data_IF_260463057262
#
_entry.id   IF_260463057262
#
_cell.length_a   1.000
_cell.length_b   1.000
_cell.length_c   1.000
_cell.angle_alpha   90.00
_cell.angle_beta   90.00
_cell.angle_gamma   90.00
#
_symmetry.space_group_name_H-M   'P 1'
#
loop_
_entity.id
_entity.type
_entity.pdbx_description
1 polymer ?
#
# COMPACT_ATOMS: atom_id res chain seq x y z
N UNK A 1 28.25 9.87 5.78
CA UNK A 1 28.20 9.00 6.68
C UNK A 1 26.64 8.48 6.91
N UNK A 2 26.04 8.61 7.62
CA UNK A 2 24.76 8.49 8.10
C UNK A 2 23.61 8.91 6.73
N UNK A 3 23.88 9.44 6.41
CA UNK A 3 22.32 9.66 5.57
C UNK A 3 22.65 9.07 3.82
N UNK A 4 23.84 8.63 3.43
CA UNK A 4 23.87 7.24 2.42
C UNK A 4 23.31 6.00 3.10
N UNK A 5 23.42 6.06 4.32
CA UNK A 5 22.98 4.61 4.96
C UNK A 5 21.74 4.61 4.76
N UNK A 6 21.13 5.33 5.59
CA UNK A 6 19.37 5.46 5.19
C UNK A 6 19.06 5.34 3.96
N UNK A 7 19.73 6.14 3.00
CA UNK A 7 19.04 5.57 1.58
C UNK A 7 19.16 4.52 0.94
N UNK A 8 20.19 3.75 1.30
CA UNK A 8 20.49 2.54 1.19
C UNK A 8 19.59 1.12 1.82
N UNK A 9 18.72 1.74 3.07
CA UNK A 9 18.08 0.59 3.39
C UNK A 9 16.78 0.96 3.27
N UNK A 10 16.15 2.33 2.91
CA UNK A 10 14.77 2.70 2.49
C UNK A 10 14.63 1.90 0.79
N UNK A 11 15.81 1.15 -0.08
CA UNK A 11 15.49 1.06 -1.20
C UNK A 11 15.19 -0.51 -1.33
N UNK A 12 15.19 -1.34 0.21
CA UNK A 12 15.15 -2.44 1.05
C UNK A 12 13.67 -3.01 0.89
N UNK A 13 12.82 -1.52 1.51
CA UNK A 13 12.01 -1.94 2.25
C UNK A 13 10.54 -1.19 0.80
N UNK A 14 11.18 -0.23 0.16
CA UNK A 14 10.40 0.10 -0.87
C UNK A 14 10.10 -0.44 -2.20
N UNK A 15 11.28 -1.31 -2.51
CA UNK A 15 11.01 -2.35 -3.53
C UNK A 15 10.02 -3.13 -3.65
N UNK A 16 9.60 -3.58 -2.18
CA UNK A 16 8.12 -4.05 -1.61
C UNK A 16 6.93 -3.60 -2.53
N UNK A 17 6.80 -2.28 -2.33
CA UNK A 17 5.64 -1.81 -2.67
C UNK A 17 5.79 -1.38 -4.68
N UNK A 18 7.10 -1.36 -5.11
CA UNK A 18 7.24 -1.04 -6.10
C UNK A 18 6.62 -1.95 -7.35
N UNK A 19 6.38 -3.79 -6.66
CA UNK A 19 6.27 -4.84 -7.54
C UNK A 19 5.36 -4.73 -8.30
N UNK A 20 3.96 -3.97 -7.92
CA UNK A 20 2.71 -4.59 -8.75
C UNK A 20 1.76 -3.25 -8.71
N UNK A 21 1.57 -2.12 -9.93
CA UNK A 21 0.25 -1.31 -9.72
C UNK A 21 -0.26 -2.28 -10.80
N UNK A 22 -1.24 -2.67 -10.51
CA UNK A 22 -2.41 -3.97 -11.36
C UNK A 22 -3.47 -2.92 -11.61
N UNK A 23 -3.41 -2.45 -12.61
CA UNK A 23 -5.03 -1.53 -13.27
C UNK A 23 -6.10 -2.74 -13.12
N UNK A 24 -7.16 -1.73 -12.16
CA UNK A 24 -8.61 -3.09 -12.19
C UNK A 24 -9.31 -2.14 -13.02
N UNK A 25 -9.58 -2.64 -14.37
CA UNK A 25 -10.68 -1.70 -14.88
C UNK A 25 -11.20 -2.82 -16.44
N UNK A 26 -11.32 -3.31 -15.76
CA UNK A 26 -12.70 -4.76 -17.01
C UNK A 26 -13.68 -5.42 -16.57
N UNK A 27 -15.40 -5.31 -16.86
CA UNK A 27 -16.34 -5.82 -16.03
C UNK A 27 -16.23 -6.89 -16.81
N UNK A 28 -16.17 -8.16 -16.41
CA UNK A 28 -16.88 -9.24 -16.87
C UNK A 28 -18.21 -9.73 -16.84
N UNK A 29 -18.49 -9.98 -18.22
CA UNK A 29 -19.97 -10.42 -18.67
C UNK A 29 -20.02 -11.93 -18.67
N UNK A 30 -21.08 -12.40 -18.53
CA UNK A 30 -21.35 -14.21 -18.44
C UNK A 30 -21.53 -14.81 -20.02
N UNK A 31 -21.27 -15.98 -19.84
CA UNK A 31 -21.71 -17.48 -20.58
C UNK A 31 -20.97 -18.49 -20.36
N UNK A 32 -21.25 -19.19 -19.83
CA UNK A 32 -22.10 -20.67 -20.63
C UNK A 32 -21.02 -21.19 -21.30
N UNK A 33 -21.05 -22.44 -21.28
CA UNK A 33 -21.97 -24.26 -20.92
C UNK A 33 -21.34 -25.42 -20.93
N UNK A 34 -21.69 -26.15 -20.73
CA UNK A 34 -21.59 -28.00 -21.26
C UNK A 34 -20.84 -28.83 -19.71
N UNK A 35 -21.32 -29.70 -19.43
CA UNK A 35 -21.53 -30.85 -19.83
C UNK A 35 -20.88 -32.25 -19.06
N UNK A 36 -21.20 -32.88 -18.17
CA UNK A 36 -21.68 -34.28 -17.41
C UNK A 36 -20.88 -35.23 -18.02
N UNK A 37 -20.31 -36.01 -17.20
CA UNK A 37 -20.48 -37.70 -17.56
C UNK A 37 -18.80 -38.42 -17.11
N UNK A 38 -18.52 -39.64 -16.82
CA UNK A 38 -19.42 -40.67 -16.01
C UNK A 38 -18.04 -41.36 -15.27
N UNK A 39 -17.88 -42.26 -14.33
CA UNK A 39 -17.39 -43.11 -13.58
C UNK A 39 -16.15 -43.88 -14.38
N UNK A 40 -15.15 -44.46 -13.41
CA UNK A 40 -14.30 -45.83 -13.56
C UNK A 40 -13.32 -45.29 -12.34
N UNK A 41 -13.28 -46.84 -11.50
CA UNK A 41 -12.39 -46.99 -10.82
C UNK A 41 -11.49 -47.86 -11.19
N UNK A 42 -10.29 -47.62 -10.63
CA UNK A 42 -9.01 -48.57 -10.80
C UNK A 42 -7.64 -48.32 -9.50
N UNK A 43 -7.36 -48.70 -8.89
CA UNK A 43 -6.31 -48.77 -7.52
C UNK A 43 -4.98 -48.79 -8.38
N UNK A 44 -4.06 -48.02 -8.34
CA UNK A 44 -2.25 -48.61 -7.17
C UNK A 44 -1.79 -47.59 -8.50
N UNK A 45 -0.94 -46.44 -7.82
CA UNK A 45 0.58 -45.95 -8.15
C UNK A 45 0.47 -44.78 -7.89
N UNK A 46 1.40 -44.40 -6.28
CA UNK A 46 1.13 -43.26 -5.59
C UNK A 46 2.28 -42.55 -6.82
N UNK A 47 1.81 -41.78 -8.06
CA UNK A 47 3.15 -40.97 -8.45
C UNK A 47 2.63 -39.27 -7.55
N UNK A 48 2.75 -38.56 -6.54
CA UNK A 48 2.57 -37.47 -6.31
C UNK A 48 3.29 -36.40 -6.85
N UNK A 49 3.50 -36.40 -8.33
CA UNK A 49 3.77 -35.34 -8.67
C UNK A 49 2.85 -34.09 -9.14
N UNK A 50 2.34 -33.89 -7.39
CA UNK A 50 1.66 -32.88 -7.88
C UNK A 50 2.37 -31.62 -7.63
N UNK A 51 2.65 -30.84 -9.17
CA UNK A 51 3.13 -29.25 -8.87
C UNK A 51 2.42 -28.86 -7.83
N UNK A 52 3.19 -28.30 -6.61
CA UNK A 52 2.71 -27.33 -5.61
C UNK A 52 2.94 -25.95 -6.84
N UNK A 53 1.74 -25.41 -7.36
CA UNK A 53 1.62 -24.23 -8.20
C UNK A 53 1.94 -23.20 -6.72
N UNK A 54 3.54 -23.13 -6.87
CA UNK A 54 4.48 -22.25 -6.25
C UNK A 54 3.58 -20.91 -5.88
N UNK A 55 2.61 -20.37 -5.05
CA UNK A 55 2.12 -19.03 -4.81
C UNK A 55 3.81 -18.64 -4.16
N UNK A 56 4.20 -17.95 -5.48
CA UNK A 56 5.31 -17.44 -5.70
C UNK A 56 5.28 -15.71 -4.59
N UNK A 57 6.14 -16.60 -3.46
CA UNK A 57 6.28 -15.44 -2.21
C UNK A 57 6.45 -14.15 -2.28
N UNK A 58 5.60 -13.42 -2.35
CA UNK A 58 5.54 -11.86 -2.49
C UNK A 58 6.59 -11.10 -2.34
N UNK A 59 7.43 -10.31 -2.70
CA UNK A 59 8.77 -10.12 -1.92
C UNK A 59 8.23 -8.57 -1.32
N UNK A 60 6.33 -8.37 -1.28
CA UNK A 60 6.23 -6.92 -1.47
C UNK A 60 4.79 -7.00 -1.30
N UNK A 61 4.26 -5.43 -1.01
CA UNK A 61 2.97 -5.40 -1.18
C UNK A 61 2.25 -4.98 -2.47
N UNK A 62 0.90 -4.89 -2.46
CA UNK A 62 0.17 -4.46 -3.75
C UNK A 62 -0.58 -3.20 -3.63
N UNK A 63 -0.44 -2.58 -4.62
CA UNK A 63 -1.26 -0.95 -4.12
C UNK A 63 -1.98 -0.94 -5.73
N UNK A 64 -3.02 -0.47 -4.93
CA UNK A 64 -4.39 0.06 -5.86
C UNK A 64 -4.32 1.61 -6.08
N UNK A 65 -4.47 1.71 -6.97
CA UNK A 65 -4.68 3.42 -7.14
C UNK A 65 -6.18 3.29 -8.04
N UNK A 66 -7.16 4.32 -8.12
CA UNK A 66 -8.16 4.92 -8.51
C UNK A 66 -7.65 5.73 -9.77
N UNK A 67 -7.92 6.26 -10.96
CA UNK A 67 -7.57 6.87 -11.82
C UNK A 67 -8.51 6.88 -12.47
N UNK A 68 -8.98 8.51 -12.43
CA UNK A 68 -10.29 9.17 -13.32
C UNK A 68 -9.59 10.30 -14.46
N UNK A 69 -9.79 9.71 -15.74
CA UNK A 69 -9.82 10.60 -16.81
C UNK A 69 -10.43 11.47 -17.03
N UNK A 70 -10.15 13.33 -16.94
CA UNK A 70 -11.63 14.37 -17.25
C UNK A 70 -11.44 13.94 -18.71
N UNK A 71 -12.74 14.65 -18.93
CA UNK A 71 -13.37 15.50 -20.62
C UNK A 71 -12.08 15.88 -20.87
N UNK A 72 -11.46 16.45 -20.35
CA UNK A 72 -10.29 17.41 -21.11
C UNK A 72 -9.37 17.06 -21.51
N UNK A 73 -8.46 15.76 -20.83
CA UNK A 73 -7.73 14.85 -21.30
C UNK A 73 -7.36 15.01 -22.91
N UNK A 74 -5.95 15.33 -23.15
CA UNK A 74 -4.85 15.38 -22.65
C UNK A 74 -4.44 16.64 -22.39
N UNK A 75 -5.22 17.48 -22.15
CA UNK A 75 -4.73 19.27 -21.99
C UNK A 75 -5.10 19.41 -20.42
N UNK A 76 -5.92 18.43 -19.76
CA UNK A 76 -5.72 18.76 -17.91
C UNK A 76 -5.27 17.02 -17.63
N UNK A 77 -4.42 16.59 -16.60
CA UNK A 77 -3.85 15.82 -16.12
C UNK A 77 -5.19 14.36 -15.74
N UNK A 78 -5.09 13.61 -15.58
CA UNK A 78 -5.68 12.53 -14.92
C UNK A 78 -5.44 12.52 -14.00
N UNK A 79 -6.54 12.53 -12.26
CA UNK A 79 -6.92 12.70 -11.24
C UNK A 79 -6.53 11.07 -10.76
N UNK A 80 -5.81 11.14 -10.00
CA UNK A 80 -4.82 9.39 -9.26
C UNK A 80 -5.15 9.74 -7.63
N UNK A 81 -5.56 8.92 -7.39
CA UNK A 81 -5.55 8.56 -5.67
C UNK A 81 -5.12 7.03 -5.65
N UNK A 82 -4.67 6.72 -4.29
CA UNK A 82 -4.30 5.39 -3.68
C UNK A 82 -5.68 5.14 -3.02
N UNK A 83 -6.33 4.08 -3.52
CA UNK A 83 -7.65 3.34 -2.99
C UNK A 83 -6.71 2.62 -1.47
N UNK A 84 -5.59 2.13 -2.04
CA UNK A 84 -4.94 0.72 -0.99
C UNK A 84 -4.52 1.99 -0.05
N UNK A 85 -4.87 1.98 1.35
CA UNK A 85 -4.69 3.10 2.32
C UNK A 85 -2.44 2.80 2.34
N UNK A 86 -1.83 3.93 2.90
CA UNK A 86 -0.89 3.88 2.56
C UNK A 86 -0.10 4.77 3.42
N UNK A 87 1.58 4.84 4.45
CA UNK A 87 2.07 5.56 5.07
C UNK A 87 2.66 6.09 4.48
N UNK A 88 2.94 7.57 3.65
CA UNK A 88 3.97 7.61 3.27
C UNK A 88 4.05 9.27 3.38
N UNK A 89 5.03 10.27 3.23
CA UNK A 89 4.73 11.83 3.49
C UNK A 89 4.24 11.99 2.41
N UNK A 90 4.38 12.23 1.41
CA UNK A 90 3.80 12.31 -0.08
C UNK A 90 2.22 11.96 -0.42
N UNK A 91 1.62 11.09 0.45
CA UNK A 91 0.30 10.12 0.15
C UNK A 91 -0.55 10.84 1.52
N UNK A 92 -1.37 11.25 1.28
CA UNK A 92 -2.40 11.16 2.41
C UNK A 92 -2.81 10.01 3.17
N UNK A 93 -2.19 9.76 4.73
CA UNK A 93 -2.91 8.40 5.39
C UNK A 93 -4.35 8.02 5.05
N UNK A 94 -5.34 9.23 5.26
CA UNK A 94 -6.73 9.39 5.43
C UNK A 94 -7.21 9.03 3.88
N UNK A 95 -7.19 9.85 3.02
CA UNK A 95 -7.68 10.01 1.92
C UNK A 95 -6.81 9.21 0.43
N UNK A 96 -5.36 8.95 0.84
CA UNK A 96 -4.87 8.57 -0.69
C UNK A 96 -4.37 9.89 -1.42
N UNK A 97 -5.30 10.75 -0.99
CA UNK A 97 -4.36 11.61 -2.36
C UNK A 97 -3.26 11.97 -2.24
N UNK A 98 -2.42 12.41 -3.34
CA UNK A 98 -1.05 12.45 -4.03
C UNK A 98 -0.66 13.48 -4.33
N UNK A 99 0.02 14.59 -3.55
CA UNK A 99 1.05 15.67 -3.80
C UNK A 99 2.09 15.13 -4.85
N UNK A 100 1.89 15.48 -6.44
CA UNK A 100 3.04 15.21 -7.57
C UNK A 100 2.20 16.30 -8.43
N UNK A 101 3.56 16.88 -8.80
CA UNK A 101 3.49 18.28 -9.74
C UNK A 101 3.19 17.57 -11.20
N UNK A 102 3.36 16.62 -11.62
CA UNK A 102 2.82 16.26 -13.04
C UNK A 102 1.35 15.79 -12.62
N UNK A 103 0.99 15.68 -11.45
CA UNK A 103 -0.66 16.00 -11.74
C UNK A 103 -1.24 17.12 -11.39
N UNK A 104 -0.60 17.95 -11.43
CA UNK A 104 -1.14 19.07 -11.24
C UNK A 104 -0.79 20.55 -12.17
N UNK A 105 0.46 21.46 -11.93
CA UNK A 105 0.53 22.41 -12.79
C UNK A 105 2.07 22.26 -13.77
N UNK A 106 2.88 20.67 -13.56
CA UNK A 106 3.93 20.61 -14.38
C UNK A 106 3.10 19.64 -15.82
N UNK A 107 1.50 19.44 -15.48
CA UNK A 107 1.34 18.74 -16.79
C UNK A 107 1.60 18.76 -18.36
N UNK A 108 1.94 18.31 -19.02
CA UNK A 108 2.06 18.19 -19.81
C UNK A 108 1.55 17.42 -21.12
N UNK A 109 0.55 17.43 -22.16
CA UNK A 109 -0.16 16.58 -23.00
C UNK A 109 0.52 15.71 -23.42
N UNK A 110 1.71 15.92 -23.67
CA UNK A 110 2.40 14.48 -24.17
C UNK A 110 2.74 13.55 -23.11
N UNK A 111 2.64 13.42 -22.02
CA UNK A 111 2.55 12.85 -20.55
C UNK A 111 1.61 11.25 -20.80
N UNK A 112 1.68 10.76 -20.67
CA UNK A 112 0.88 9.44 -20.76
C UNK A 112 0.75 8.70 -19.51
N UNK A 113 -0.07 7.46 -19.20
CA UNK A 113 -0.63 7.20 -18.00
C UNK A 113 0.60 6.24 -17.37
N UNK A 114 1.47 5.80 -18.81
CA UNK A 114 2.97 5.04 -17.89
C UNK A 114 3.76 6.29 -17.66
N UNK A 115 3.80 7.06 -18.14
CA UNK A 115 4.83 8.02 -17.27
C UNK A 115 4.54 8.49 -15.79
N UNK A 116 2.95 9.26 -15.76
CA UNK A 116 2.51 8.97 -14.46
C UNK A 116 2.99 8.20 -13.25
N UNK A 117 2.39 6.88 -13.82
CA UNK A 117 2.93 5.09 -13.20
C UNK A 117 4.01 5.06 -12.54
N UNK A 118 5.23 5.47 -13.63
CA UNK A 118 6.48 5.52 -13.07
C UNK A 118 6.92 6.41 -12.42
N UNK A 119 6.54 8.04 -12.56
CA UNK A 119 6.73 8.97 -11.32
C UNK A 119 5.80 8.44 -10.14
N UNK A 120 5.02 7.90 -10.12
CA UNK A 120 4.70 7.89 -8.82
C UNK A 120 5.20 6.48 -8.00
N UNK A 121 5.65 5.33 -8.61
CA UNK A 121 7.04 4.53 -8.27
C UNK A 121 8.28 5.23 -7.97
N UNK A 122 8.84 6.22 -8.73
CA UNK A 122 9.49 6.82 -8.23
C UNK A 122 9.67 7.77 -6.94
N UNK A 123 8.37 8.36 -6.70
CA UNK A 123 8.02 8.86 -5.22
C UNK A 123 7.82 8.19 -4.24
N UNK A 124 7.37 6.90 -4.60
CA UNK A 124 7.32 5.66 -3.81
C UNK A 124 8.82 5.23 -3.06
N UNK A 125 9.66 5.54 -4.11
CA UNK A 125 11.33 4.90 -3.31
C UNK A 125 12.20 5.99 -3.05
N UNK A 126 11.84 7.58 -2.95
CA UNK A 126 12.01 8.65 -2.61
C UNK A 126 11.29 9.63 -2.36
N UNK A 127 10.60 9.26 -1.37
CA UNK A 127 9.81 10.82 -0.45
C UNK A 127 10.75 12.01 -0.30
N UNK A 128 9.67 13.08 -0.87
CA UNK A 128 9.50 14.51 -0.17
C UNK A 128 9.60 15.23 1.24
N UNK A 129 10.11 14.52 2.09
CA UNK A 129 9.34 15.48 3.29
C UNK A 129 9.33 16.75 3.50
N UNK A 130 9.51 17.30 2.74
CA UNK A 130 9.88 18.65 2.63
C UNK A 130 8.91 19.78 1.57
N UNK A 131 8.12 19.02 1.13
CA UNK A 131 6.61 19.61 0.48
C UNK A 131 5.71 17.99 0.73
N UNK A 132 5.38 18.07 2.10
CA UNK A 132 4.34 16.94 2.44
C UNK A 132 2.66 16.79 1.87
N UNK A 133 2.50 16.05 1.67
CA UNK A 133 0.89 15.87 1.44
C UNK A 133 0.10 15.13 2.94
N UNK A 134 0.94 14.47 3.85
CA UNK A 134 0.32 14.36 5.23
C UNK A 134 2.00 14.76 6.36
N UNK A 135 1.81 15.77 6.77
CA UNK A 135 2.22 16.40 7.56
C UNK A 135 2.65 15.59 8.95
N UNK A 136 1.77 14.75 9.48
CA UNK A 136 2.23 13.71 10.46
C UNK A 136 3.13 13.05 10.10
N UNK A 137 2.61 12.06 8.72
CA UNK A 137 3.91 11.28 8.36
C UNK A 137 5.32 11.68 8.27
N UNK A 138 5.09 12.58 7.57
CA UNK A 138 6.28 13.47 7.33
C UNK A 138 7.21 13.84 8.31
N UNK A 139 6.54 14.64 9.40
CA UNK A 139 7.09 14.44 11.15
C UNK A 139 7.66 13.05 11.58
N UNK A 140 6.84 12.23 11.58
CA UNK A 140 7.20 11.20 12.05
C UNK A 140 9.01 10.71 10.86
N UNK A 141 8.56 10.54 9.74
CA UNK A 141 9.82 10.13 8.52
C UNK A 141 10.93 11.11 9.24
N UNK A 142 10.92 12.17 9.48
CA UNK A 142 12.08 13.23 9.81
C UNK A 142 12.76 12.98 10.70
N UNK A 143 11.87 12.90 12.05
CA UNK A 143 12.19 12.68 13.43
C UNK A 143 12.47 11.39 14.34
N UNK A 144 11.89 10.70 13.54
CA UNK A 144 12.01 8.86 13.80
C UNK A 144 11.80 7.90 12.74
N UNK A 145 12.61 8.26 11.81
CA UNK A 145 13.24 7.28 10.75
C UNK A 145 12.67 5.94 10.90
N UNK A 146 13.27 5.23 11.86
CA UNK A 146 12.79 3.75 12.48
C UNK A 146 11.32 3.15 12.52
N UNK A 147 10.99 4.34 13.66
CA UNK A 147 9.31 4.45 13.72
C UNK A 147 9.21 4.20 12.68
N UNK A 148 8.77 5.57 11.63
CA UNK A 148 8.50 5.11 10.56
C UNK A 148 8.47 4.34 9.39
N UNK A 149 9.86 3.65 9.36
CA UNK A 149 9.82 2.67 8.38
C UNK A 149 9.21 1.19 9.07
N UNK A 150 9.32 0.97 10.38
CA UNK A 150 8.43 -0.13 11.05
C UNK A 150 6.84 0.36 10.59
N UNK A 151 6.54 1.73 10.72
CA UNK A 151 4.82 2.19 10.70
C UNK A 151 4.44 1.70 9.15
N UNK A 152 5.36 2.21 8.43
CA UNK A 152 4.95 1.49 6.68
C UNK A 152 5.17 0.26 6.51
N UNK A 153 5.85 -0.63 6.84
CA UNK A 153 6.29 -1.89 6.65
C UNK A 153 4.48 -2.70 7.42
N UNK A 154 4.17 -2.24 8.56
CA UNK A 154 2.91 -2.60 9.06
C UNK A 154 1.55 -1.82 8.49
N UNK A 155 1.42 -1.05 7.75
CA UNK A 155 0.53 -0.74 6.91
C UNK A 155 0.70 -1.32 5.53
N UNK A 156 1.84 -1.29 4.93
CA UNK A 156 2.01 -2.43 3.62
C UNK A 156 1.82 -3.77 3.58
N UNK A 157 1.51 -4.57 5.37
CA UNK A 157 1.43 -6.04 5.91
C UNK A 157 -0.02 -6.04 5.54
N UNK A 158 -1.21 -4.90 6.72
CA UNK A 158 -2.04 -5.06 6.37
C UNK A 158 -2.99 -4.35 5.10
N UNK A 159 -2.23 -3.48 4.47
CA UNK A 159 -3.33 -2.91 3.93
C UNK A 159 -3.27 -3.60 2.40
N UNK A 160 -1.66 -3.67 1.89
CA UNK A 160 -1.22 -4.10 0.73
C UNK A 160 -0.48 -5.64 0.31
N UNK A 161 -0.81 -6.39 1.65
CA UNK A 161 -0.64 -7.74 1.32
C UNK A 161 0.98 -7.96 1.52
N UNK A 162 1.92 -7.16 2.09
CA UNK A 162 3.53 -7.42 2.69
C UNK A 162 3.50 -8.42 3.23
N UNK A 163 4.44 -9.32 3.67
CA UNK A 163 4.78 -10.44 4.44
C UNK A 163 4.96 -9.65 5.69
N UNK A 164 4.62 -10.51 6.90
CA UNK A 164 4.90 -10.11 8.33
C UNK A 164 5.20 -8.91 8.62
N UNK A 165 4.73 -8.10 9.34
CA UNK A 165 5.35 -6.70 10.77
C UNK A 165 5.63 -6.96 11.57
N UNK A 166 6.13 -6.13 12.65
CA UNK A 166 6.72 -5.53 13.95
C UNK A 166 5.61 -6.86 14.51
N UNK A 167 6.01 -7.97 15.72
CA UNK A 167 4.96 -8.32 16.30
C UNK A 167 4.73 -7.40 17.74
N UNK A 168 5.51 -6.18 18.13
CA UNK A 168 5.07 -5.62 19.15
C UNK A 168 4.05 -4.51 18.64
N UNK A 169 3.97 -4.23 18.08
CA UNK A 169 2.58 -2.86 16.75
C UNK A 169 1.46 -3.98 16.62
N UNK A 170 1.64 -5.15 16.02
CA UNK A 170 0.55 -6.31 16.41
C UNK A 170 -0.26 -6.31 17.40
N UNK A 171 0.70 -6.73 18.74
CA UNK A 171 0.03 -7.02 19.56
C UNK A 171 -0.28 -5.33 20.59
N UNK A 172 0.07 -4.24 20.17
CA UNK A 172 -0.38 -3.00 20.58
C UNK A 172 -2.17 -2.78 20.01
N UNK A 173 -2.13 -3.58 18.56
CA UNK A 173 -2.97 -2.40 17.73
C UNK A 173 -4.43 -4.10 18.41
N UNK A 174 -4.01 -5.27 18.86
CA UNK A 174 -5.23 -6.55 19.13
C UNK A 174 -5.45 -5.76 20.77
N UNK A 175 -4.71 -5.44 21.47
CA UNK A 175 -4.96 -4.75 22.95
C UNK A 175 -6.46 -3.91 22.50
N UNK A 176 -6.08 -2.70 21.60
CA UNK A 176 -7.13 -1.89 21.67
C UNK A 176 -8.27 -2.42 21.00
N UNK A 177 -7.70 -2.99 19.93
CA UNK A 177 -9.44 -3.95 19.07
C UNK A 177 -9.73 -4.62 20.23
N UNK A 178 -9.75 -5.06 20.98
CA UNK A 178 -10.35 -6.13 21.90
C UNK A 178 -11.07 -5.17 22.81
N UNK A 179 -10.59 -3.93 23.44
CA UNK A 179 -11.37 -2.85 23.85
C UNK A 179 -12.49 -2.56 23.11
N UNK A 180 -12.58 -3.12 21.99
CA UNK A 180 -13.98 -2.64 20.82
C UNK A 180 -13.68 -1.58 19.93
N UNK A 181 -12.35 -1.05 19.74
CA UNK A 181 -11.94 0.07 18.74
C UNK A 181 -12.12 -0.77 17.25
N UNK A 182 -12.34 0.09 16.12
CA UNK A 182 -12.47 -0.40 15.05
C UNK A 182 -10.91 -0.26 14.29
N UNK A 183 -10.35 -1.48 13.90
CA UNK A 183 -9.29 -2.30 13.76
C UNK A 183 -8.07 -0.66 12.63
N UNK A 184 -9.10 -0.02 11.50
CA UNK A 184 -8.36 1.03 10.87
C UNK A 184 -8.15 2.34 11.92
N UNK A 185 -9.55 2.52 12.51
CA UNK A 185 -8.90 3.93 13.60
C UNK A 185 -8.02 3.88 14.48
N UNK A 186 -7.80 2.29 14.71
CA UNK A 186 -6.41 1.71 15.86
C UNK A 186 -5.66 1.88 15.00
N UNK A 187 -5.70 1.63 13.92
CA UNK A 187 -3.98 1.61 13.28
C UNK A 187 -3.43 3.33 12.97
N UNK A 188 -4.66 3.59 12.51
CA UNK A 188 -4.23 5.44 12.67
C UNK A 188 -4.26 6.04 13.91
N UNK A 189 -4.66 5.57 14.91
CA UNK A 189 -4.34 6.55 15.89
C UNK A 189 -2.90 6.27 16.81
N UNK A 190 -2.70 5.00 17.17
CA UNK A 190 -1.41 4.66 17.44
C UNK A 190 -0.33 5.24 15.76
N UNK A 191 -0.38 4.95 14.92
CA UNK A 191 0.45 5.12 14.13
C UNK A 191 0.78 6.83 14.12
N UNK A 192 -0.64 7.75 14.68
CA UNK A 192 -0.51 9.24 14.27
C UNK A 192 0.10 9.95 15.89
N UNK A 193 0.25 8.50 16.80
CA UNK A 193 0.43 9.23 18.02
C UNK A 193 1.68 8.35 18.85
N UNK A 194 2.50 8.00 17.68
CA UNK A 194 4.08 7.45 17.98
C UNK A 194 4.02 5.72 18.19
N UNK A 195 3.09 5.31 18.52
CA UNK A 195 2.54 4.24 19.19
C UNK A 195 2.90 3.93 20.51
N UNK A 196 2.28 5.26 21.23
CA UNK A 196 1.91 5.76 22.48
C UNK A 196 0.48 5.16 22.36
N UNK A 197 0.28 3.92 23.37
CA UNK A 197 -1.54 3.49 23.97
C UNK A 197 -2.02 4.31 24.38
N UNK A 198 -1.98 5.66 25.26
CA UNK A 198 -2.37 6.24 26.18
C UNK A 198 -3.48 7.11 25.34
N UNK A 199 -2.37 7.92 24.56
CA UNK A 199 -2.81 9.32 23.66
C UNK A 199 -3.08 8.44 22.20
N UNK A 200 -3.01 7.34 22.28
CA UNK A 200 -4.12 6.37 20.85
C UNK A 200 -5.49 6.98 21.42
N UNK A 201 -5.45 6.12 22.53
CA UNK A 201 -6.96 5.89 23.27
C UNK A 201 -7.38 6.50 23.73
N UNK A 202 -6.64 7.96 23.91
CA UNK A 202 -7.24 9.31 24.30
C UNK A 202 -8.01 10.00 22.75
N UNK A 203 -7.63 9.44 21.68
CA UNK A 203 -7.39 10.09 20.56
C UNK A 203 -8.70 9.19 19.62
N UNK A 204 -8.80 7.78 19.96
CA UNK A 204 -10.58 7.09 19.85
C UNK A 204 -11.22 7.68 20.38
N UNK A 205 -11.51 7.79 21.53
CA UNK A 205 -12.93 8.09 22.58
C UNK A 205 -12.65 9.59 22.10
N UNK A 206 -12.29 10.29 21.54
CA UNK A 206 -12.65 11.24 21.34
C UNK A 206 -12.90 11.65 19.75
N UNK A 207 -13.33 10.31 19.36
CA UNK A 207 -14.28 11.00 18.15
C UNK A 207 -15.52 9.90 17.86
#
# INVERSE_FOLDING_TARGET
GCVQKVQSDCRQNELAALANVSQVGRRRGPNRTGTRGNHGQHRSSEDKTGIQGGAQKRRGGRYQLEIKIPETYPFNPPKVRFITKIWHPNISSVTGAICLDILKDQWAAAMTLRTVLLSLQALLAAAEPDDPQDAVVANQYKQNPEMFKQTARLWSHVYAGAPASSPEYTRKIDKLCAMGFEKNAVIVALSSKSWDVETATELLLSN
#
